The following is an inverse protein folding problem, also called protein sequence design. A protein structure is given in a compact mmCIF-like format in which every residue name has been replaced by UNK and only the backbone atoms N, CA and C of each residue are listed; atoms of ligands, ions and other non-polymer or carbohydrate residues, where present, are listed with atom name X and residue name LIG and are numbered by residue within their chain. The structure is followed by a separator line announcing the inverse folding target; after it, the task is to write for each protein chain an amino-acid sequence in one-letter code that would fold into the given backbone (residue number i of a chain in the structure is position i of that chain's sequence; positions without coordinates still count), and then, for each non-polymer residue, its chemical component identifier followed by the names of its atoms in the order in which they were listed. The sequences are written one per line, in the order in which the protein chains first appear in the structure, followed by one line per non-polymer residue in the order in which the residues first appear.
data_IF_829276493743
#
_entry.id   IF_829276493743
#
_cell.length_a   1.000
_cell.length_b   1.000
_cell.length_c   1.000
_cell.angle_alpha   90.00
_cell.angle_beta   90.00
_cell.angle_gamma   90.00
#
_symmetry.space_group_name_H-M   'P 1'
#
loop_
_entity.id
_entity.type
_entity.pdbx_description
1 polymer ?
#
# COMPACT_ATOMS: atom_id res chain seq x y z
N UNK A 1 8.29 -29.31 -4.81
CA UNK A 1 6.83 -28.99 -4.27
C UNK A 1 7.29 -28.04 -2.95
N UNK A 2 7.05 -26.85 -2.93
CA UNK A 2 7.26 -26.20 -1.59
C UNK A 2 6.18 -25.72 -1.35
N UNK A 3 5.49 -25.68 -0.19
CA UNK A 3 4.44 -25.00 0.77
C UNK A 3 4.38 -23.88 0.13
N UNK A 4 3.29 -23.39 -0.17
CA UNK A 4 3.08 -21.44 -0.27
C UNK A 4 2.37 -21.74 1.34
N UNK A 5 3.50 -20.64 2.24
CA UNK A 5 3.06 -20.64 3.37
C UNK A 5 2.37 -19.34 3.60
N UNK A 6 1.28 -19.59 3.44
CA UNK A 6 0.08 -18.21 3.23
C UNK A 6 -0.06 -17.46 4.99
N UNK A 7 1.11 -16.44 4.90
CA UNK A 7 1.16 -16.27 6.26
C UNK A 7 -0.26 -15.12 6.40
N UNK A 8 -1.09 -15.01 7.21
CA UNK A 8 -2.13 -14.57 7.05
C UNK A 8 -1.95 -13.55 8.33
N UNK A 9 -0.77 -12.98 9.35
CA UNK A 9 -0.51 -12.33 10.31
C UNK A 9 -0.95 -10.87 10.87
N UNK A 10 -1.96 -11.29 11.64
CA UNK A 10 -2.08 -10.28 12.56
C UNK A 10 -0.77 -9.93 13.30
N UNK A 11 -0.64 -8.56 13.49
CA UNK A 11 0.53 -7.77 14.01
C UNK A 11 1.47 -8.18 14.91
N UNK A 12 3.05 -8.22 14.47
CA UNK A 12 4.06 -8.83 15.64
C UNK A 12 3.67 -8.29 17.06
N UNK A 13 4.40 -8.76 18.11
CA UNK A 13 3.83 -8.69 19.54
C UNK A 13 3.97 -7.56 20.12
N UNK A 14 4.74 -6.68 18.99
CA UNK A 14 5.86 -5.22 19.79
C UNK A 14 4.30 -4.32 19.29
N UNK A 15 3.22 -4.58 18.36
CA UNK A 15 2.48 -3.66 17.86
C UNK A 15 1.31 -4.13 18.49
N UNK A 16 0.69 -4.55 19.36
CA UNK A 16 -0.56 -5.30 20.54
C UNK A 16 -0.69 -4.15 21.28
N UNK A 17 -0.75 -2.50 20.77
CA UNK A 17 -1.60 -1.38 21.99
C UNK A 17 -3.18 -2.14 21.17
N UNK A 18 -3.76 -2.32 22.31
CA UNK A 18 -5.33 -2.00 22.03
C UNK A 18 -5.97 -1.24 21.70
N UNK A 19 -5.80 -0.92 19.85
CA UNK A 19 -6.65 -0.36 19.43
C UNK A 19 -7.99 0.22 19.57
N UNK A 20 -8.14 1.48 19.45
CA UNK A 20 -9.38 1.92 19.87
C UNK A 20 -10.02 2.12 18.78
N UNK A 21 -10.66 0.69 17.72
CA UNK A 21 -11.15 1.51 16.89
C UNK A 21 -10.09 0.68 15.29
N UNK A 22 -10.87 1.57 14.21
CA UNK A 22 -10.05 1.27 13.00
C UNK A 22 -9.64 2.16 12.38
N UNK A 23 -8.54 2.42 11.96
CA UNK A 23 -7.92 3.88 11.46
C UNK A 23 -8.28 4.50 10.51
N UNK A 24 -8.40 6.06 10.85
CA UNK A 24 -9.46 6.77 9.90
C UNK A 24 -8.45 7.50 8.71
N UNK A 25 -7.53 7.16 9.18
CA UNK A 25 -6.43 7.38 7.80
C UNK A 25 -5.16 6.26 7.64
N UNK A 26 -5.29 5.60 6.30
CA UNK A 26 -4.33 4.54 6.49
C UNK A 26 -3.49 4.87 5.13
N UNK A 27 -2.16 4.27 5.28
CA UNK A 27 -1.07 4.21 4.60
C UNK A 27 -0.97 2.74 3.82
N UNK A 28 -1.05 2.85 2.57
CA UNK A 28 -0.57 1.21 1.87
C UNK A 28 0.84 1.21 1.16
N UNK A 29 1.77 0.63 1.02
CA UNK A 29 2.93 0.61 0.98
C UNK A 29 3.70 -0.77 0.55
N UNK A 30 4.60 -0.69 -0.12
CA UNK A 30 5.29 -1.98 -0.81
C UNK A 30 6.36 -2.34 -0.33
N UNK A 31 7.11 -3.18 0.26
CA UNK A 31 8.34 -3.11 0.44
C UNK A 31 9.12 -4.70 -0.25
N UNK A 32 10.15 -4.76 -1.01
CA UNK A 32 10.75 -5.61 -1.30
C UNK A 32 11.77 -6.41 -0.17
N UNK A 33 11.15 -7.63 0.31
CA UNK A 33 12.11 -8.38 1.30
C UNK A 33 13.13 -9.04 1.25
N UNK A 34 13.31 -9.78 -0.64
CA UNK A 34 14.34 -10.54 -0.78
C UNK A 34 14.95 -9.90 -2.20
N UNK A 35 15.90 -10.61 -2.80
CA UNK A 35 16.32 -10.53 -4.42
C UNK A 35 15.36 -11.70 -4.69
N UNK A 36 14.95 -11.19 -6.14
CA UNK A 36 13.95 -11.79 -6.76
C UNK A 36 12.26 -11.68 -6.74
N UNK A 37 12.06 -10.38 -6.52
CA UNK A 37 10.83 -9.62 -6.75
C UNK A 37 9.93 -10.56 -5.87
N UNK A 38 10.11 -10.68 -4.33
CA UNK A 38 8.95 -10.74 -3.82
C UNK A 38 8.55 -9.66 -2.99
N UNK A 39 7.22 -8.85 -2.61
CA UNK A 39 7.04 -8.08 -2.40
C UNK A 39 6.27 -7.90 -1.30
N UNK A 40 6.37 -7.64 0.08
CA UNK A 40 5.17 -7.65 1.14
C UNK A 40 4.26 -6.07 0.83
N UNK A 41 2.83 -6.63 0.80
CA UNK A 41 1.80 -4.93 1.31
C UNK A 41 1.83 -4.71 2.42
N UNK A 42 2.26 -3.82 2.83
CA UNK A 42 2.00 -3.29 4.16
C UNK A 42 0.67 -2.05 4.32
N UNK A 43 0.01 -2.25 5.29
CA UNK A 43 -1.18 -1.76 5.65
C UNK A 43 -0.82 -0.83 7.15
N UNK A 44 -0.97 0.41 7.36
CA UNK A 44 -0.77 0.69 8.66
C UNK A 44 -1.80 2.09 8.90
N UNK A 45 -1.88 2.37 9.83
CA UNK A 45 -2.54 3.33 10.48
C UNK A 45 -1.45 4.74 10.49
N UNK A 46 -1.97 5.87 9.44
CA UNK A 46 -1.08 7.10 10.03
C UNK A 46 -0.97 8.01 10.63
N UNK A 47 -2.19 7.72 11.83
CA UNK A 47 -2.37 8.74 13.19
C UNK A 47 -2.39 7.57 13.95
N UNK A 48 -1.77 6.38 14.07
CA UNK A 48 -1.34 5.85 15.58
C UNK A 48 -0.35 5.11 14.65
N UNK A 49 0.94 4.73 15.24
CA UNK A 49 2.04 4.47 15.00
C UNK A 49 1.99 2.88 15.23
N UNK A 50 1.72 2.61 14.04
CA UNK A 50 1.76 0.84 14.29
C UNK A 50 0.83 0.01 12.81
N UNK A 51 1.52 -0.87 12.46
CA UNK A 51 1.11 -1.72 11.19
C UNK A 51 -0.05 -2.61 11.76
N UNK A 52 -0.82 -2.59 10.54
CA UNK A 52 -2.61 -2.96 10.60
C UNK A 52 -2.66 -4.47 10.01
N UNK A 53 -2.17 -4.59 9.03
CA UNK A 53 -2.02 -5.56 8.12
C UNK A 53 -0.40 -5.88 7.14
N UNK A 54 0.09 -7.29 7.20
CA UNK A 54 0.78 -7.47 6.35
C UNK A 54 0.57 -8.46 5.47
N UNK A 55 0.84 -8.46 4.27
CA UNK A 55 0.54 -9.83 3.26
C UNK A 55 1.83 -9.77 2.49
N UNK A 56 1.82 -11.40 1.75
CA UNK A 56 3.21 -11.88 1.09
C UNK A 56 3.01 -11.75 0.00
N UNK A 57 2.31 -10.62 -1.03
CA UNK A 57 2.64 -10.23 -2.24
C UNK A 57 1.89 -8.92 -3.01
N UNK A 58 1.94 -8.43 -3.65
CA UNK A 58 1.81 -7.31 -4.00
C UNK A 58 0.81 -7.75 -5.31
N UNK A 59 -0.86 -8.05 -4.89
CA UNK A 59 -1.85 -8.16 -5.41
C UNK A 59 -3.25 -7.82 -5.24
N UNK A 60 -3.64 -7.26 -5.83
CA UNK A 60 -5.26 -6.79 -5.71
C UNK A 60 -6.38 -7.64 -4.57
N UNK A 61 -5.63 -8.82 -4.51
CA UNK A 61 -6.51 -9.49 -3.85
C UNK A 61 -5.82 -9.98 -2.07
N UNK A 62 -4.57 -9.40 -1.76
CA UNK A 62 -4.15 -9.11 -0.80
C UNK A 62 -4.76 -7.87 0.06
N UNK A 63 -4.77 -6.89 -0.70
CA UNK A 63 -5.59 -5.63 -0.38
C UNK A 63 -7.00 -6.32 0.20
N UNK A 64 -7.82 -6.90 -1.29
CA UNK A 64 -9.14 -7.10 -0.57
C UNK A 64 -9.17 -7.36 0.74
N UNK A 65 -8.47 -8.37 1.16
CA UNK A 65 -8.68 -9.68 2.42
C UNK A 65 -8.13 -8.75 3.25
N UNK A 66 -7.79 -7.15 3.34
CA UNK A 66 -7.28 -6.62 4.40
C UNK A 66 -8.56 -6.02 4.80
N UNK A 67 -9.57 -5.64 3.86
CA UNK A 67 -10.52 -4.90 3.63
C UNK A 67 -11.62 -6.36 4.07
N UNK A 68 -11.82 -6.82 3.72
CA UNK A 68 -12.35 -7.87 4.53
C UNK A 68 -12.54 -8.28 5.60
N UNK A 69 -11.64 -7.73 6.38
CA UNK A 69 -11.87 -7.92 7.71
C UNK A 69 -12.70 -6.68 8.66
N UNK A 70 -13.19 -5.48 8.08
CA UNK A 70 -12.88 -4.12 8.33
C UNK A 70 -14.75 -4.78 7.69
N UNK A 71 -15.43 -4.13 9.15
CA UNK A 71 -16.98 -4.01 9.18
C UNK A 71 -17.34 -2.77 8.28
N UNK A 72 -18.49 -2.39 7.66
CA UNK A 72 -18.88 -1.38 7.13
C UNK A 72 -19.22 -0.29 7.65
N UNK A 73 -19.08 -0.11 8.99
CA UNK A 73 -19.02 1.16 9.60
C UNK A 73 -17.40 1.30 9.63
N UNK A 74 -16.33 0.24 9.75
CA UNK A 74 -15.40 0.36 9.89
C UNK A 74 -14.92 0.73 8.68
N UNK A 75 -14.86 0.67 7.19
CA UNK A 75 -15.06 1.10 6.20
C UNK A 75 -15.34 2.63 5.83
N UNK A 76 -16.48 2.73 6.67
CA UNK A 76 -17.38 4.24 6.31
C UNK A 76 -16.36 5.27 6.92
N UNK A 77 -15.49 5.00 7.99
CA UNK A 77 -14.47 6.05 8.58
C UNK A 77 -13.35 6.08 8.43
N UNK A 78 -12.76 5.37 7.22
CA UNK A 78 -11.92 5.78 6.08
C UNK A 78 -11.92 7.43 5.79
N UNK A 79 -11.62 7.90 5.97
CA UNK A 79 -11.12 9.24 5.67
C UNK A 79 -10.30 9.82 4.55
N UNK A 80 -8.54 9.07 4.72
CA UNK A 80 -8.03 8.89 3.55
C UNK A 80 -7.26 7.72 3.30
N UNK A 81 -6.57 7.20 1.55
CA UNK A 81 -6.32 6.31 1.90
C UNK A 81 -4.75 6.72 0.98
N UNK A 82 -3.68 7.04 1.55
CA UNK A 82 -2.56 7.04 1.27
C UNK A 82 -1.62 5.69 0.73
N UNK A 83 -1.69 6.12 -0.86
CA UNK A 83 -1.49 4.61 -1.56
C UNK A 83 -0.07 5.61 -2.58
N UNK A 84 0.54 4.46 -3.21
CA UNK A 84 1.31 4.56 -4.32
C UNK A 84 0.50 4.39 -5.74
N UNK A 85 0.78 5.02 -6.93
CA UNK A 85 0.04 5.01 -8.33
C UNK A 85 -0.57 3.56 -8.90
N UNK A 86 -0.04 2.65 -7.61
CA UNK A 86 -0.51 0.80 -8.50
C UNK A 86 -1.85 0.36 -8.73
N UNK A 87 -2.40 0.78 -9.87
CA UNK A 87 -3.77 0.06 -10.09
C UNK A 87 -3.87 -1.02 -9.25
N UNK A 88 -3.87 -2.23 -8.83
CA UNK A 88 -4.23 -3.25 -7.78
C UNK A 88 -4.61 -2.28 -7.06
N UNK A 89 -3.85 -1.48 -6.11
CA UNK A 89 -4.14 -0.86 -4.76
C UNK A 89 -5.73 0.23 -5.04
N UNK A 90 -5.26 0.59 -5.96
CA UNK A 90 -6.58 1.76 -6.97
C UNK A 90 -7.85 1.28 -6.17
N UNK A 91 -7.74 -0.11 -7.28
CA UNK A 91 -8.67 -0.74 -8.06
C UNK A 91 -9.29 -1.45 -7.01
N UNK A 92 -8.73 -2.02 -5.99
CA UNK A 92 -8.74 -2.97 -4.46
C UNK A 92 -9.69 -1.65 -3.34
N UNK A 93 -9.17 -0.66 -3.64
CA UNK A 93 -9.79 0.63 -2.39
C UNK A 93 -10.77 1.07 -2.64
N UNK A 94 -11.28 1.29 -4.38
CA UNK A 94 -12.16 1.58 -5.22
C UNK A 94 -13.16 0.73 -4.72
N UNK A 95 -12.91 -0.65 -4.37
CA UNK A 95 -13.99 -1.89 -4.92
C UNK A 95 -14.86 -1.58 -3.02
N UNK A 96 -14.11 -0.92 -2.08
CA UNK A 96 -14.32 -1.26 -0.39
C UNK A 96 -14.91 0.11 0.26
N UNK A 97 -13.54 0.38 -0.36
CA UNK A 97 -14.19 2.08 0.83
C UNK A 97 -15.09 2.98 0.10
N UNK A 98 -15.93 3.05 0.94
CA UNK A 98 -17.22 4.18 0.20
C UNK A 98 -16.74 5.53 -0.15
N UNK A 99 -16.94 6.11 -1.59
CA UNK A 99 -16.63 7.59 -2.08
C UNK A 99 -14.78 7.45 -1.81
N UNK A 100 -14.34 6.04 -2.21
CA UNK A 100 -12.60 6.27 -2.87
C UNK A 100 -11.88 7.03 -3.36
N UNK A 101 -12.85 7.55 -4.65
CA UNK A 101 -12.31 8.67 -5.81
C UNK A 101 -11.89 9.82 -4.28
N UNK A 102 -12.40 10.42 -3.55
CA UNK A 102 -12.52 11.57 -2.81
C UNK A 102 -10.98 11.07 -1.91
N UNK A 103 -10.86 9.79 -1.55
CA UNK A 103 -9.78 9.81 -0.11
C UNK A 103 -8.78 9.18 -0.62
N UNK A 104 -8.42 8.90 -1.94
CA UNK A 104 -7.08 8.27 -2.33
C UNK A 104 -6.55 9.38 -2.28
N UNK A 105 -5.02 9.33 -1.59
CA UNK A 105 -3.81 10.11 -2.21
C UNK A 105 -2.45 9.52 -2.51
N UNK A 106 -2.40 10.11 -3.20
CA UNK A 106 -1.33 9.62 -4.06
C UNK A 106 0.26 10.17 -3.20
N UNK A 107 1.30 8.66 -2.82
CA UNK A 107 2.21 9.40 -2.07
C UNK A 107 2.99 9.99 -2.54
N UNK A 108 3.33 11.39 -2.18
CA UNK A 108 4.49 11.98 -2.92
C UNK A 108 5.86 11.78 -2.82
N UNK A 109 6.23 10.95 -2.60
CA UNK A 109 7.42 10.32 -2.64
C UNK A 109 7.85 9.62 -3.97
N UNK A 110 6.53 8.78 -4.13
CA UNK A 110 6.56 7.77 -5.20
C UNK A 110 6.16 8.65 -6.78
N UNK A 111 5.12 10.12 -6.43
CA UNK A 111 5.45 10.83 -7.60
C UNK A 111 6.88 11.93 -7.90
N UNK A 112 7.72 11.95 -7.23
CA UNK A 112 8.76 12.74 -7.05
C UNK A 112 9.49 11.68 -7.82
N UNK A 113 9.68 10.66 -7.24
CA UNK A 113 10.36 9.38 -7.80
C UNK A 113 10.48 8.77 -9.09
N UNK A 114 8.68 9.02 -9.49
CA UNK A 114 8.50 8.82 -11.07
C UNK A 114 8.57 9.84 -12.01
N UNK A 115 8.31 11.20 -11.38
CA UNK A 115 9.22 12.77 -12.46
C UNK A 115 10.57 12.66 -12.46
N UNK A 116 11.06 11.90 -11.39
CA UNK A 116 12.85 12.08 -11.36
C UNK A 116 13.44 11.63 -12.43
N UNK A 117 12.76 9.79 -12.66
CA UNK A 117 12.70 9.01 -13.41
C UNK A 117 12.76 9.40 -14.63
N UNK A 118 11.54 10.00 -14.93
CA UNK A 118 11.63 10.49 -16.53
C UNK A 118 12.09 11.46 -17.11
N UNK A 119 12.72 12.61 -16.14
CA UNK A 119 14.06 13.66 -16.23
C UNK A 119 15.20 13.05 -16.84
N UNK A 120 15.49 12.09 -15.48
CA UNK A 120 17.07 11.47 -16.03
C UNK A 120 16.85 10.63 -17.16
N UNK A 121 15.54 10.45 -17.75
CA UNK A 121 15.49 9.15 -18.94
C UNK A 121 15.93 10.17 -19.92
N UNK A 122 15.37 11.18 -20.30
CA UNK A 122 15.68 12.43 -21.31
C UNK A 122 16.85 12.78 -21.19
N UNK A 123 17.22 13.51 -20.43
CA UNK A 123 18.94 13.65 -19.95
C UNK A 123 20.00 12.76 -20.58
N UNK A 124 19.66 11.19 -20.36
CA UNK A 124 20.41 10.35 -20.65
C UNK A 124 20.24 10.31 -22.41
N UNK A 125 19.28 10.71 -23.05
CA UNK A 125 19.00 10.11 -24.10
C UNK A 125 19.64 11.23 -25.40
N UNK A 126 19.66 12.88 -24.25
CA UNK A 126 20.33 13.71 -24.72
C UNK A 126 21.84 13.71 -24.56
N UNK A 127 22.22 13.22 -24.00
CA UNK A 127 23.87 13.20 -23.18
C UNK A 127 24.63 11.86 -24.71
N UNK A 128 23.58 11.17 -25.22
CA UNK A 128 24.00 10.20 -25.90
C UNK A 128 23.94 10.59 -27.38
N UNK A 129 23.26 11.83 -27.88
CA UNK A 129 22.53 12.05 -28.79
C UNK A 129 24.08 13.20 -29.44
N UNK A 130 24.59 14.00 -28.08
CA UNK A 130 25.48 14.74 -28.14
C UNK A 130 26.87 14.88 -28.51
N UNK A 131 27.24 13.07 -28.13
CA UNK A 131 28.38 12.61 -27.92
C UNK A 131 28.51 11.61 -29.44
#
# INVERSE_FOLDING_TARGET
MEAGMEYHGKSSEEGKRQKEGPPSIIGIDEKSYRKGYKYITLVYDMEKSGVDYIAYDRKKKSLDEYYNTLTEEDLSRINAVSMDMWDPFMSSTMKHVPNADSKIVFDRFHVIKHVNGAVDTVRKEENRTMA
#
